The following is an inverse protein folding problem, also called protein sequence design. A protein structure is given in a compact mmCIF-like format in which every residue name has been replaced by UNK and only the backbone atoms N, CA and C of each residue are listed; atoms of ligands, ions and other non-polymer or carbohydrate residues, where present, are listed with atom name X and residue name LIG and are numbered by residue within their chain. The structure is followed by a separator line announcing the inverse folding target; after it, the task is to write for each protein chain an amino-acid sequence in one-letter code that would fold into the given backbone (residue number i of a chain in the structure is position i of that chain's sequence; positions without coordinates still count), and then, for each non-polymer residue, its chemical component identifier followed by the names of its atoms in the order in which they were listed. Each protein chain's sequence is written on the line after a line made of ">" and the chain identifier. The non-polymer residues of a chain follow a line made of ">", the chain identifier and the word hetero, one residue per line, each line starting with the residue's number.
data_IF_655957943914
#
_entry.id   IF_655957943914
#
_cell.length_a   1.000
_cell.length_b   1.000
_cell.length_c   1.000
_cell.angle_alpha   90.00
_cell.angle_beta   90.00
_cell.angle_gamma   90.00
#
_symmetry.space_group_name_H-M   'P 1'
#
loop_
_entity.id
_entity.type
_entity.pdbx_description
1 polymer ?
#
# COMPACT_ATOMS: atom_id res chain seq x y z
N UNK A 1 15.11 2.32 12.05
CA UNK A 1 14.07 2.95 11.66
C UNK A 1 12.63 2.23 11.62
N UNK A 2 11.39 3.43 12.40
CA UNK A 2 10.17 2.42 12.38
C UNK A 2 9.32 2.62 11.53
N UNK A 3 8.82 1.62 11.80
CA UNK A 3 8.00 1.16 10.37
C UNK A 3 6.18 1.23 10.98
N UNK A 4 5.01 0.90 10.37
CA UNK A 4 3.95 0.22 10.78
C UNK A 4 2.89 1.83 10.65
N UNK A 5 1.53 0.71 10.61
CA UNK A 5 0.60 2.34 11.13
C UNK A 5 -0.07 2.67 12.42
N UNK A 6 1.35 2.04 13.39
CA UNK A 6 1.60 2.77 14.63
C UNK A 6 2.25 4.23 14.41
N UNK A 7 2.74 4.19 13.53
CA UNK A 7 3.22 5.66 13.42
C UNK A 7 2.89 6.83 13.24
N UNK A 8 3.50 8.15 14.61
CA UNK A 8 2.06 9.15 14.52
C UNK A 8 3.38 10.55 14.86
N UNK A 9 2.95 11.80 14.03
CA UNK A 9 3.67 12.96 14.07
C UNK A 9 5.13 12.63 13.55
N UNK A 10 5.97 13.24 14.32
CA UNK A 10 7.41 13.62 13.76
C UNK A 10 8.28 12.05 13.38
N UNK A 11 7.92 10.90 13.74
CA UNK A 11 8.50 9.57 13.50
C UNK A 11 8.14 8.77 12.00
N UNK A 12 6.94 9.55 11.59
CA UNK A 12 6.49 9.44 10.34
C UNK A 12 7.36 10.20 9.19
N UNK A 13 8.34 9.85 8.26
CA UNK A 13 9.48 10.32 7.32
C UNK A 13 9.09 9.89 5.78
N UNK A 14 7.69 9.19 5.63
CA UNK A 14 6.80 9.10 4.20
C UNK A 14 6.16 7.87 4.61
N UNK A 15 5.10 7.57 3.81
CA UNK A 15 4.27 6.64 3.05
C UNK A 15 4.82 5.64 2.38
N UNK A 16 4.20 4.46 2.33
CA UNK A 16 4.07 3.43 1.67
C UNK A 16 3.62 3.12 0.71
N UNK A 17 3.74 3.41 -0.65
CA UNK A 17 2.94 3.54 -2.09
C UNK A 17 2.53 2.31 -2.61
N UNK A 18 2.31 1.48 -1.95
CA UNK A 18 1.57 -0.16 -2.52
C UNK A 18 2.69 -1.02 -3.31
N UNK A 19 4.21 -0.35 -3.60
CA UNK A 19 4.75 -1.39 -4.64
C UNK A 19 6.09 -1.41 -4.36
N UNK A 20 6.54 -3.11 -3.67
CA UNK A 20 7.99 -3.67 -3.60
C UNK A 20 8.23 -4.60 -4.67
N UNK A 21 9.60 -4.36 -4.93
CA UNK A 21 10.28 -5.40 -5.75
C UNK A 21 11.05 -6.69 -4.99
N UNK A 22 10.42 -7.35 -4.38
CA UNK A 22 11.18 -8.95 -3.72
C UNK A 22 12.01 -9.51 -5.29
N UNK A 23 13.08 -10.07 -4.64
CA UNK A 23 14.22 -10.93 -5.73
C UNK A 23 13.80 -11.92 -5.66
N UNK A 24 14.09 -12.98 -6.70
CA UNK A 24 13.71 -14.61 -6.72
C UNK A 24 14.55 -15.01 -5.39
N UNK A 25 15.12 -14.71 -5.21
CA UNK A 25 16.33 -15.66 -3.87
C UNK A 25 15.87 -15.46 -2.75
N UNK A 26 14.49 -13.93 -2.45
CA UNK A 26 14.30 -13.54 -1.56
C UNK A 26 13.04 -14.39 -1.01
N UNK A 27 11.98 -14.80 -2.31
CA UNK A 27 10.71 -15.44 -2.23
C UNK A 27 10.39 -16.08 -1.39
N UNK A 28 11.54 -17.25 -1.00
CA UNK A 28 11.27 -18.22 0.08
C UNK A 28 11.62 -18.14 1.29
N UNK A 29 12.13 -16.80 1.60
CA UNK A 29 12.29 -16.53 2.76
C UNK A 29 10.80 -15.56 3.42
N UNK A 30 10.34 -14.89 2.13
CA UNK A 30 9.28 -13.90 2.70
C UNK A 30 7.91 -15.00 2.39
N UNK A 31 7.87 -16.24 1.80
CA UNK A 31 6.77 -17.18 1.92
C UNK A 31 6.68 -17.94 3.24
N UNK A 32 7.92 -18.74 3.84
CA UNK A 32 8.15 -19.18 5.11
C UNK A 32 7.82 -17.93 6.27
N UNK A 33 8.03 -16.87 6.33
CA UNK A 33 7.97 -15.68 7.17
C UNK A 33 5.69 -15.66 7.21
N UNK A 34 5.49 -15.63 6.24
CA UNK A 34 4.23 -15.34 5.63
C UNK A 34 3.75 -16.50 6.43
N UNK A 35 3.97 -17.52 6.18
CA UNK A 35 3.46 -19.18 6.84
C UNK A 35 3.66 -19.26 8.37
N UNK A 36 4.67 -18.69 8.53
CA UNK A 36 4.79 -18.86 10.29
C UNK A 36 3.59 -17.71 10.82
N UNK A 37 3.33 -16.63 10.10
CA UNK A 37 2.29 -15.73 10.73
C UNK A 37 0.80 -16.00 10.53
N UNK A 38 0.40 -16.56 9.47
CA UNK A 38 -0.37 -17.50 9.34
C UNK A 38 -0.56 -18.54 10.89
N UNK A 39 0.37 -19.61 11.04
CA UNK A 39 0.40 -20.64 11.78
C UNK A 39 0.54 -19.46 12.99
N UNK A 40 0.97 -18.68 13.26
CA UNK A 40 1.05 -17.99 14.59
C UNK A 40 -0.78 -17.59 14.86
N UNK A 41 -1.56 -17.14 14.12
CA UNK A 41 -3.05 -16.51 14.08
C UNK A 41 -2.52 -14.87 14.23
N UNK A 42 -1.62 -14.84 13.08
CA UNK A 42 -1.37 -12.95 12.79
C UNK A 42 -2.54 -12.86 11.87
N UNK A 43 -3.98 -12.91 12.11
CA UNK A 43 -5.11 -12.15 10.98
C UNK A 43 -5.29 -11.00 10.56
N UNK A 44 -4.60 -10.19 12.08
CA UNK A 44 -4.87 -8.60 11.83
C UNK A 44 -3.82 -8.08 11.23
N UNK A 45 -2.55 -8.20 10.44
CA UNK A 45 -1.89 -7.70 9.81
C UNK A 45 -2.07 -7.44 8.06
N UNK A 46 -1.16 -7.01 7.67
CA UNK A 46 -0.98 -6.64 6.06
C UNK A 46 0.50 -7.31 5.78
N UNK A 47 0.16 -8.06 4.99
CA UNK A 47 1.55 -8.33 3.68
C UNK A 47 2.89 -7.50 4.06
N UNK A 48 2.81 -6.50 4.38
CA UNK A 48 3.87 -5.68 4.52
C UNK A 48 4.40 -5.69 5.88
N UNK A 49 3.71 -6.52 6.78
CA UNK A 49 4.15 -6.44 8.30
C UNK A 49 5.27 -7.69 8.29
N UNK A 50 5.20 -9.15 7.05
CA UNK A 50 6.30 -9.69 6.83
C UNK A 50 7.90 -9.13 6.20
N UNK A 51 7.59 -7.91 5.46
CA UNK A 51 8.59 -7.13 5.00
C UNK A 51 9.49 -6.56 6.97
N UNK A 52 8.50 -6.26 7.32
CA UNK A 52 9.02 -5.09 8.37
C UNK A 52 9.47 -6.17 9.52
N UNK A 53 9.18 -7.70 10.01
CA UNK A 53 9.38 -8.30 11.16
C UNK A 53 10.86 -9.02 10.31
N UNK A 54 11.28 -8.82 8.89
CA UNK A 54 12.75 -9.14 7.90
C UNK A 54 13.64 -7.91 8.35
N UNK A 55 13.29 -6.99 8.53
CA UNK A 55 14.48 -5.45 8.58
C UNK A 55 15.85 -5.72 9.16
N UNK A 56 15.93 -6.89 9.84
CA UNK A 56 16.53 -6.25 10.99
C UNK A 56 17.55 -7.61 10.90
N UNK A 57 16.90 -8.54 10.01
CA UNK A 57 17.87 -9.96 9.31
C UNK A 57 18.43 -9.72 7.48
N UNK A 58 17.64 -9.42 7.27
CA UNK A 58 17.77 -9.00 5.82
C UNK A 58 17.82 -7.68 5.11
N UNK A 59 18.22 -7.30 4.43
CA UNK A 59 19.01 -5.54 3.90
C UNK A 59 17.28 -5.63 2.75
N UNK A 60 16.08 -4.67 3.49
CA UNK A 60 15.06 -4.28 3.12
C UNK A 60 15.15 -2.66 2.52
N UNK A 61 14.82 -2.55 1.64
CA UNK A 61 15.35 -1.41 1.39
C UNK A 61 14.39 -0.57 0.64
N UNK A 62 14.85 0.93 0.79
CA UNK A 62 13.31 1.95 0.73
C UNK A 62 14.44 2.89 -0.32
N UNK A 63 13.06 2.75 -1.68
CA UNK A 63 13.32 3.90 -2.83
C UNK A 63 12.19 4.86 -2.78
N UNK A 64 12.96 6.21 -2.33
CA UNK A 64 12.14 7.35 -2.83
C UNK A 64 11.63 7.38 -3.98
N UNK A 65 10.31 7.80 -4.34
CA UNK A 65 9.70 7.91 -5.47
C UNK A 65 9.20 9.69 -5.59
N UNK A 66 9.50 10.98 -4.59
CA UNK A 66 9.36 11.77 -4.70
C UNK A 66 9.47 12.31 -6.20
N UNK A 67 8.18 12.99 -6.57
CA UNK A 67 7.75 13.95 -7.84
C UNK A 67 7.13 12.82 -9.17
N UNK A 68 6.94 11.95 -8.62
CA UNK A 68 6.06 10.85 -9.23
C UNK A 68 5.16 11.15 -8.54
N UNK A 69 4.11 11.08 -9.89
CA UNK A 69 2.56 10.80 -9.67
C UNK A 69 2.60 9.36 -9.34
N UNK A 70 1.37 8.71 -7.86
CA UNK A 70 0.83 7.68 -7.70
C UNK A 70 -0.46 7.51 -7.29
N UNK A 71 -1.26 6.90 -6.79
CA UNK A 71 -2.66 7.26 -5.96
C UNK A 71 -2.85 5.91 -6.04
N UNK A 72 -3.29 5.37 -4.85
CA UNK A 72 -4.44 3.79 -4.48
C UNK A 72 -5.64 4.86 -4.95
N UNK A 73 -6.41 3.64 -5.31
CA UNK A 73 -8.02 3.85 -5.80
C UNK A 73 -8.60 3.67 -4.40
N UNK A 74 -9.19 3.63 -3.53
CA UNK A 74 -10.13 3.29 -2.66
C UNK A 74 -11.46 3.75 -2.40
N UNK A 75 -11.42 5.21 -2.68
CA UNK A 75 -12.83 6.20 -2.80
C UNK A 75 -12.92 6.37 -4.12
N UNK A 76 -14.10 6.75 -4.58
CA UNK A 76 -14.59 8.02 -5.62
C UNK A 76 -13.56 9.10 -6.21
N UNK A 77 -13.27 9.60 -5.09
CA UNK A 77 -12.35 11.08 -4.54
C UNK A 77 -10.77 10.83 -5.41
N UNK A 78 -10.41 9.42 -5.32
CA UNK A 78 -8.66 9.00 -5.70
C UNK A 78 -8.88 8.87 -6.73
N UNK A 79 -9.81 8.29 -7.65
CA UNK A 79 -10.49 8.31 -9.28
C UNK A 79 -10.26 9.18 -9.64
N UNK A 80 -11.40 10.16 -8.85
CA UNK A 80 -11.31 11.73 -9.51
C UNK A 80 -9.62 12.75 -10.12
N UNK A 81 -9.46 12.08 -8.66
CA UNK A 81 -7.74 13.03 -8.61
C UNK A 81 -7.08 12.49 -9.52
N UNK A 82 -7.01 11.03 -9.98
CA UNK A 82 -6.10 10.51 -10.98
C UNK A 82 -6.66 10.97 -12.45
N UNK A 83 -7.68 11.00 -12.22
CA UNK A 83 -8.22 11.82 -13.39
C UNK A 83 -8.19 13.18 -13.86
N UNK A 84 -8.16 13.87 -12.48
CA UNK A 84 -7.70 15.12 -12.61
C UNK A 84 -6.45 15.78 -12.89
N UNK A 85 -5.31 14.77 -12.53
CA UNK A 85 -4.05 14.63 -12.59
C UNK A 85 -3.49 14.45 -14.48
N UNK A 86 -4.39 13.94 -14.95
CA UNK A 86 -4.15 13.37 -16.48
C UNK A 86 -4.80 14.19 -17.18
N UNK A 87 -5.73 14.97 -17.07
CA UNK A 87 -6.80 16.10 -17.45
C UNK A 87 -7.99 16.02 -18.19
N UNK A 88 -8.42 14.65 -17.23
CA UNK A 88 -9.91 14.02 -17.14
C UNK A 88 -10.57 14.84 -16.27
N UNK A 89 -11.64 14.53 -16.89
CA UNK A 89 -12.84 14.91 -15.73
C UNK A 89 -14.59 13.61 -15.93
N UNK A 90 -14.97 13.50 -14.68
CA UNK A 90 -16.28 12.61 -15.02
C UNK A 90 -17.28 13.56 -14.99
N UNK A 91 -17.94 13.13 -15.96
CA UNK A 91 -19.45 13.69 -15.93
C UNK A 91 -20.43 12.85 -15.33
N UNK A 92 -21.30 12.85 -14.59
CA UNK A 92 -21.99 12.56 -13.52
C UNK A 92 -23.94 12.69 -14.39
N UNK A 93 -24.22 12.27 -15.41
CA UNK A 93 -25.36 12.02 -15.65
C UNK A 93 -26.17 11.33 -14.84
N UNK A 94 -27.06 11.37 -13.72
CA UNK A 94 -27.79 10.59 -13.19
C UNK A 94 -29.31 11.51 -13.11
N UNK A 95 -29.98 10.50 -13.65
CA UNK A 95 -31.74 10.62 -14.19
C UNK A 95 -31.93 9.97 -13.24
N UNK A 96 -33.39 10.96 -12.01
CA UNK A 96 -33.63 9.72 -11.26
C UNK A 96 -35.62 10.32 -11.66
N UNK A 97 -36.30 9.00 -11.64
CA UNK A 97 -37.62 8.47 -12.23
C UNK A 97 -38.01 8.09 -11.28
N UNK A 98 -39.61 8.28 -11.12
CA UNK A 98 -40.17 7.87 -9.92
C UNK A 98 -41.20 6.95 -11.34
N UNK A 99 -41.23 5.75 -10.49
CA UNK A 99 -42.39 4.34 -10.96
C UNK A 99 -43.35 4.96 -10.73
N UNK A 100 -44.47 4.86 -11.60
CA UNK A 100 -45.91 4.71 -11.38
C UNK A 100 -46.21 3.46 -11.13
#
# INVERSE_FOLDING_TARGET
>A
MKYGKELHGADITGEYVGVAKIGTDFISIFKEQMEHMINTQQHGVWWENILYSLVNSHDILIKEVEGKFWAEVDFIEDYERILRFRDYRLNYNIEVVHLD
#
